data_IF_499108190113
#
_entry.id   IF_499108190113
#
_cell.length_a   1.000
_cell.length_b   1.000
_cell.length_c   1.000
_cell.angle_alpha   90.00
_cell.angle_beta   90.00
_cell.angle_gamma   90.00
#
_symmetry.space_group_name_H-M   'P 1'
#
loop_
_entity.id
_entity.type
_entity.pdbx_description
1 polymer ?
#
# COMPACT_ATOMS: atom_id res chain seq x y z
N UNK A 1 -12.80 14.44 -12.35
CA UNK A 1 -12.41 13.91 -10.69
C UNK A 1 -12.30 15.46 -10.13
N UNK A 2 -13.07 16.28 -9.51
CA UNK A 2 -12.95 17.30 -8.67
C UNK A 2 -11.98 16.66 -7.24
N UNK A 3 -11.36 17.88 -6.72
CA UNK A 3 -9.82 17.77 -5.65
C UNK A 3 -10.85 18.06 -4.11
N UNK A 4 -11.63 16.82 -4.54
CA UNK A 4 -11.88 16.13 -2.95
C UNK A 4 -11.51 14.56 -2.71
N UNK A 5 -10.51 14.40 -2.16
CA UNK A 5 -9.85 13.64 -1.83
C UNK A 5 -10.67 12.90 -0.51
N UNK A 6 -11.44 11.92 -0.18
CA UNK A 6 -12.73 11.66 0.30
C UNK A 6 -11.86 11.75 1.80
N UNK A 7 -12.72 11.56 2.97
CA UNK A 7 -12.70 12.00 4.11
C UNK A 7 -12.73 10.23 4.34
N UNK A 8 -11.90 9.91 5.86
CA UNK A 8 -11.77 8.44 6.11
C UNK A 8 -13.21 8.37 6.62
N UNK A 9 -14.50 8.59 6.95
CA UNK A 9 -15.81 8.17 7.00
C UNK A 9 -16.47 8.01 5.40
N UNK A 10 -16.24 8.41 4.57
CA UNK A 10 -16.00 8.66 3.27
C UNK A 10 -15.84 7.14 2.45
N UNK A 11 -14.27 7.27 2.30
CA UNK A 11 -13.73 6.18 2.33
C UNK A 11 -14.11 4.67 3.00
N UNK A 12 -14.47 4.73 4.27
CA UNK A 12 -15.09 3.60 4.97
C UNK A 12 -16.28 3.13 4.81
N UNK A 13 -17.36 3.69 4.25
CA UNK A 13 -18.31 3.65 3.84
C UNK A 13 -18.74 3.45 2.63
N UNK A 14 -17.56 4.10 1.53
CA UNK A 14 -17.89 3.67 -0.26
C UNK A 14 -17.20 2.03 -0.20
N UNK A 15 -16.46 1.91 0.94
CA UNK A 15 -15.61 0.00 0.82
C UNK A 15 -16.88 -1.29 1.52
N UNK A 16 -17.66 -0.33 2.43
CA UNK A 16 -19.01 -0.92 3.19
C UNK A 16 -20.26 -1.13 2.20
N UNK A 17 -20.64 -0.13 1.45
CA UNK A 17 -22.02 -0.26 0.08
C UNK A 17 -21.11 -1.19 -1.03
N UNK A 18 -19.79 -0.96 -1.58
CA UNK A 18 -19.59 -1.91 -2.54
C UNK A 18 -19.26 -3.24 -1.99
N UNK A 19 -19.15 -3.77 -0.82
CA UNK A 19 -19.13 -4.90 -0.12
C UNK A 19 -21.28 -5.35 -0.41
N UNK A 20 -21.53 -4.89 0.27
CA UNK A 20 -23.10 -4.81 0.30
C UNK A 20 -23.90 -5.13 -1.22
N UNK A 21 -23.32 -4.13 -2.30
CA UNK A 21 -23.70 -4.36 -3.16
C UNK A 21 -23.36 -5.78 -3.94
N UNK A 22 -21.95 -6.30 -3.60
CA UNK A 22 -21.60 -7.53 -4.63
C UNK A 22 -21.09 -8.34 -3.78
N UNK A 23 -22.19 -8.99 -2.45
CA UNK A 23 -21.53 -9.57 -1.69
C UNK A 23 -21.69 -11.10 -1.58
N UNK A 24 -21.91 -11.58 -3.07
CA UNK A 24 -21.75 -13.06 -3.31
C UNK A 24 -20.20 -13.31 -3.40
N UNK A 25 -19.45 -11.96 -3.78
CA UNK A 25 -17.65 -12.07 -3.80
C UNK A 25 -16.78 -11.08 -3.54
N UNK A 26 -17.72 -10.58 -2.98
CA UNK A 26 -16.85 -9.07 -2.20
C UNK A 26 -17.55 -9.12 -1.11
N UNK A 27 -16.27 -8.92 0.62
CA UNK A 27 -16.65 -8.77 1.71
C UNK A 27 -15.49 -7.93 2.59
N UNK A 28 -16.58 -7.27 3.47
CA UNK A 28 -15.90 -5.82 4.20
C UNK A 28 -15.60 -6.48 5.70
N UNK A 29 -14.36 -6.33 5.86
CA UNK A 29 -13.63 -6.65 6.74
C UNK A 29 -13.43 -5.42 8.13
N UNK A 30 -13.68 -5.17 9.14
CA UNK A 30 -12.61 -4.70 10.37
C UNK A 30 -11.79 -5.20 10.77
N UNK A 31 -10.38 -5.16 10.66
CA UNK A 31 -9.21 -5.31 10.58
C UNK A 31 -8.42 -5.04 12.31
N UNK A 32 -9.07 -3.90 12.60
CA UNK A 32 -8.97 -3.17 14.01
C UNK A 32 -9.29 -1.42 13.80
N UNK A 33 -8.51 -1.09 14.75
CA UNK A 33 -9.09 0.37 15.14
C UNK A 33 -7.34 0.98 15.44
N UNK A 34 -7.34 2.42 15.11
CA UNK A 34 -6.10 3.33 15.60
C UNK A 34 -6.01 3.76 16.92
N UNK A 35 -5.44 4.22 17.34
CA UNK A 35 -4.83 5.22 18.67
C UNK A 35 -6.09 5.51 18.80
N UNK A 36 -6.54 6.62 17.81
CA UNK A 36 -7.53 7.64 18.12
C UNK A 36 -9.17 7.03 17.71
N UNK A 37 -8.88 5.71 18.14
CA UNK A 37 -10.61 4.89 17.58
C UNK A 37 -10.96 4.23 16.17
N UNK A 38 -10.01 4.78 15.04
CA UNK A 38 -10.99 4.58 13.60
C UNK A 38 -10.66 3.62 13.69
N UNK A 39 -11.57 2.93 12.47
CA UNK A 39 -11.72 1.47 12.12
C UNK A 39 -10.92 1.37 10.75
N UNK A 40 -9.82 0.33 10.96
CA UNK A 40 -9.21 -0.24 9.84
C UNK A 40 -10.04 -1.12 8.93
N UNK A 41 -10.52 -0.47 7.31
CA UNK A 41 -11.37 -1.22 6.75
C UNK A 41 -10.21 -2.20 5.83
N UNK A 42 -10.53 -3.59 5.73
CA UNK A 42 -10.03 -4.20 4.56
C UNK A 42 -11.47 -4.59 3.61
N UNK A 43 -11.26 -4.57 2.27
CA UNK A 43 -11.98 -5.15 1.67
C UNK A 43 -11.23 -6.69 0.85
N UNK A 44 -12.11 -7.35 0.61
CA UNK A 44 -11.81 -9.06 -0.32
C UNK A 44 -12.49 -9.11 -1.47
N UNK A 45 -11.56 -9.12 -1.94
CA UNK A 45 -12.67 -9.41 -3.53
C UNK A 45 -12.24 -10.39 -4.77
N UNK A 46 -12.62 -11.55 -4.35
CA UNK A 46 -12.74 -12.93 -5.15
C UNK A 46 -13.11 -13.71 -4.65
N UNK A 47 -13.03 -15.25 -5.06
CA UNK A 47 -13.47 -16.16 -4.54
C UNK A 47 -11.81 -17.12 -4.14
N UNK A 48 -10.85 -16.64 -4.26
CA UNK A 48 -9.48 -17.53 -4.43
C UNK A 48 -8.92 -18.00 -2.84
N UNK A 49 -9.08 -18.80 -2.84
CA UNK A 49 -8.91 -19.22 -1.27
C UNK A 49 -6.92 -18.54 -1.11
N UNK A 50 -5.99 -18.67 -1.55
CA UNK A 50 -4.80 -17.51 -1.37
C UNK A 50 -5.07 -15.86 -1.47
N UNK A 51 -4.47 -15.35 -0.91
CA UNK A 51 -4.54 -13.52 -1.18
C UNK A 51 -3.90 -13.03 -1.36
N UNK A 52 -3.72 -11.75 -2.20
CA UNK A 52 -2.93 -10.47 -2.44
C UNK A 52 -3.13 -9.73 -1.52
N UNK A 53 -2.00 -9.42 -0.62
CA UNK A 53 -2.54 -7.63 -0.11
C UNK A 53 -1.93 -6.95 -1.41
N UNK A 54 -2.76 -5.66 -0.93
CA UNK A 54 -2.57 -3.90 -1.59
C UNK A 54 -2.56 -3.37 0.03
N UNK A 55 -1.93 -2.98 0.65
CA UNK A 55 -1.58 -1.70 1.33
C UNK A 55 -1.72 -0.42 0.92
N UNK A 56 -2.15 0.66 1.45
CA UNK A 56 -2.35 2.00 0.93
C UNK A 56 -2.02 2.88 2.18
N UNK A 57 -1.53 4.18 2.08
CA UNK A 57 -1.62 5.13 3.35
C UNK A 57 -0.95 4.73 4.55
N UNK A 58 -0.01 3.87 4.63
CA UNK A 58 0.99 3.85 5.79
C UNK A 58 1.30 4.80 6.54
N UNK A 59 1.47 6.42 5.48
CA UNK A 59 1.97 7.43 5.92
C UNK A 59 0.88 8.42 5.30
N UNK A 60 0.55 8.92 6.41
CA UNK A 60 -0.35 9.78 6.85
C UNK A 60 -0.40 11.11 5.81
N UNK A 61 0.46 11.57 4.80
CA UNK A 61 0.88 12.16 3.67
C UNK A 61 0.54 12.24 2.50
N UNK A 62 0.35 10.36 2.48
CA UNK A 62 -0.37 9.65 1.17
C UNK A 62 -1.89 10.12 1.38
N UNK A 63 -1.90 10.87 0.66
CA UNK A 63 -3.35 11.55 0.70
C UNK A 63 -4.34 10.86 -0.87
N UNK A 64 -3.41 10.23 -1.69
CA UNK A 64 -4.11 9.76 -2.80
C UNK A 64 -4.16 8.62 -3.12
N UNK A 65 -3.37 7.58 -2.38
CA UNK A 65 -3.60 6.01 -2.76
C UNK A 65 -4.70 5.33 -2.13
N UNK A 66 -5.21 6.18 -0.77
CA UNK A 66 -6.42 5.56 -0.21
C UNK A 66 -7.32 5.44 -1.48
N UNK A 67 -7.86 6.71 -2.08
CA UNK A 67 -8.96 7.13 -3.14
C UNK A 67 -8.64 5.82 -4.29
N UNK A 68 -7.69 5.95 -4.88
CA UNK A 68 -7.03 5.35 -6.09
C UNK A 68 -7.50 3.63 -5.92
N UNK A 69 -7.19 3.29 -4.57
CA UNK A 69 -7.26 1.74 -4.15
C UNK A 69 -9.08 1.16 -4.07
N UNK A 70 -9.90 2.53 -3.59
CA UNK A 70 -10.80 1.89 -3.28
C UNK A 70 -11.64 1.96 -4.93
N UNK A 71 -11.33 2.96 -5.88
CA UNK A 71 -11.43 3.17 -7.49
C UNK A 71 -11.45 1.99 -7.90
N UNK A 72 -10.24 1.23 -7.84
CA UNK A 72 -9.77 0.03 -8.25
C UNK A 72 -10.70 -1.19 -7.88
N UNK A 73 -10.37 -0.60 -6.32
CA UNK A 73 -11.55 -2.17 -5.97
C UNK A 73 -13.15 -1.86 -6.54
N UNK A 74 -13.52 -0.70 -6.84
CA UNK A 74 -14.90 -0.85 -7.15
C UNK A 74 -14.84 -1.29 -8.86
N UNK A 75 -13.81 -1.00 -9.76
CA UNK A 75 -14.24 -1.27 -11.08
C UNK A 75 -13.18 -2.61 -11.15
N UNK A 76 -13.07 -3.79 -10.37
CA UNK A 76 -13.06 -4.60 -10.28
C UNK A 76 -13.89 -5.69 -9.40
N UNK A 77 -14.72 -5.27 -8.84
CA UNK A 77 -15.98 -5.62 -9.15
C UNK A 77 -17.12 -5.29 -9.57
N UNK A 78 -17.16 -4.67 -10.85
CA UNK A 78 -17.79 -4.25 -11.29
C UNK A 78 -17.44 -5.78 -12.58
N UNK A 79 -16.38 -5.20 -13.03
CA UNK A 79 -15.34 -5.97 -13.87
C UNK A 79 -15.78 -7.84 -13.65
N UNK A 80 -15.50 -7.94 -12.58
CA UNK A 80 -15.77 -9.65 -11.60
C UNK A 80 -17.58 -9.54 -12.19
N UNK A 81 -18.14 -8.92 -11.89
CA UNK A 81 -19.77 -9.18 -11.87
C UNK A 81 -19.73 -9.29 -13.61
N UNK A 82 -19.55 -8.41 -14.48
CA UNK A 82 -19.75 -8.54 -16.12
C UNK A 82 -18.83 -9.45 -16.21
N UNK A 83 -18.41 -10.00 -16.09
CA UNK A 83 -17.09 -10.83 -16.85
C UNK A 83 -16.21 -10.21 -17.83
N UNK A 84 -15.93 -8.88 -17.36
CA UNK A 84 -15.51 -7.91 -18.16
C UNK A 84 -13.75 -7.97 -18.47
N UNK A 85 -13.33 -7.79 -19.59
CA UNK A 85 -11.50 -7.82 -19.51
C UNK A 85 -11.36 -6.72 -19.17
N UNK A 86 -10.02 -6.67 -18.34
CA UNK A 86 -9.54 -4.90 -18.27
C UNK A 86 -8.19 -4.71 -19.04
N UNK A 87 -8.34 -4.04 -20.12
CA UNK A 87 -6.95 -3.73 -20.73
C UNK A 87 -6.83 -4.47 -21.25
N UNK A 88 -8.09 -5.20 -22.34
CA UNK A 88 -8.34 -5.95 -23.22
C UNK A 88 -8.09 -7.41 -23.06
N UNK A 89 -7.12 -7.44 -21.81
CA UNK A 89 -5.98 -8.86 -21.56
C UNK A 89 -6.96 -9.26 -20.15
N UNK A 90 -6.77 -8.96 -19.09
CA UNK A 90 -7.38 -9.18 -17.58
C UNK A 90 -8.42 -9.85 -17.63
N UNK A 91 -8.54 -10.82 -17.59
CA UNK A 91 -9.82 -11.92 -17.00
C UNK A 91 -10.01 -11.51 -15.66
N UNK A 92 -10.85 -10.63 -15.22
CA UNK A 92 -10.46 -10.13 -13.35
C UNK A 92 -11.26 -11.63 -12.76
N UNK A 93 -12.66 -12.04 -13.01
CA UNK A 93 -12.78 -12.85 -12.63
C UNK A 93 -11.76 -14.49 -12.67
N UNK A 94 -11.15 -14.77 -13.69
CA UNK A 94 -10.01 -15.53 -13.34
C UNK A 94 -8.85 -15.79 -12.78
N UNK A 95 -8.61 -14.59 -12.80
CA UNK A 95 -7.56 -13.93 -11.53
C UNK A 95 -8.31 -14.10 -10.51
N UNK A 96 -8.80 -13.63 -9.83
CA UNK A 96 -9.38 -13.15 -8.29
C UNK A 96 -10.10 -14.69 -8.01
N UNK A 97 -10.48 -15.52 -8.79
CA UNK A 97 -10.73 -16.88 -8.17
C UNK A 97 -9.93 -17.68 -7.98
N UNK A 98 -8.50 -17.01 -8.41
CA UNK A 98 -7.12 -18.59 -8.31
C UNK A 98 -6.45 -17.60 -7.01
N UNK A 99 -6.55 -15.99 -7.10
CA UNK A 99 -5.68 -15.68 -5.85
C UNK A 99 -6.65 -14.23 -5.73
N UNK A 100 -7.63 -14.38 -4.00
CA UNK A 100 -8.13 -13.37 -4.00
C UNK A 100 -7.66 -12.06 -3.17
N UNK A 101 -8.46 -10.87 -4.01
CA UNK A 101 -7.14 -9.61 -3.35
C UNK A 101 -8.24 -8.94 -1.86
N UNK A 102 -6.93 -8.83 -1.09
CA UNK A 102 -6.98 -8.17 0.19
C UNK A 102 -6.55 -7.11 -0.15
N UNK A 103 -7.42 -6.01 0.18
CA UNK A 103 -7.55 -4.02 0.02
C UNK A 103 -7.38 -3.47 1.24
N UNK A 104 -6.47 -3.12 1.88
CA UNK A 104 -6.40 -2.08 3.16
C UNK A 104 -5.91 -0.96 2.70
N UNK A 105 -6.72 -0.23 2.12
CA UNK A 105 -6.90 1.24 1.31
C UNK A 105 -5.88 2.39 2.48
N UNK A 106 -6.68 2.66 3.58
CA UNK A 106 -5.90 3.55 4.58
C UNK A 106 -5.56 2.46 5.76
N UNK A 107 -4.11 2.35 5.52
CA UNK A 107 -4.00 2.05 7.13
C UNK A 107 -2.95 2.67 8.01
N UNK A 108 -3.17 3.97 8.02
CA UNK A 108 -3.23 4.85 8.93
C UNK A 108 -4.01 6.35 9.12
N UNK A 109 -5.30 5.90 9.49
CA UNK A 109 -6.46 6.43 9.40
C UNK A 109 -6.56 7.72 10.08
N UNK A 110 -5.70 7.77 11.14
CA UNK A 110 -5.41 8.70 12.27
C UNK A 110 -4.08 9.98 11.45
N UNK A 111 -3.54 9.80 10.61
CA UNK A 111 -2.61 10.34 10.01
C UNK A 111 -2.89 10.99 9.16
N UNK A 112 -3.64 10.20 8.48
CA UNK A 112 -4.79 11.12 7.28
C UNK A 112 -5.78 12.14 7.37
N UNK A 113 -6.07 11.31 8.63
CA UNK A 113 -7.22 13.31 8.78
C UNK A 113 -6.48 14.11 9.53
N UNK A 114 -5.17 13.94 10.36
CA UNK A 114 -4.28 15.17 10.87
C UNK A 114 -3.64 15.34 9.59
N UNK A 115 -3.39 14.78 8.98
CA UNK A 115 -2.73 15.35 7.47
C UNK A 115 -3.68 16.88 6.70
N UNK A 116 -4.23 16.42 6.56
CA UNK A 116 -5.79 17.42 6.28
C UNK A 116 -6.41 18.06 6.86
N UNK A 117 -6.56 18.11 8.48
CA UNK A 117 -7.62 18.80 8.76
C UNK A 117 -6.80 19.52 10.00
N UNK A 118 -5.53 19.05 10.66
CA UNK A 118 -5.14 19.17 11.57
C UNK A 118 -5.03 18.73 12.38
N UNK A 119 -4.12 19.05 13.68
CA UNK A 119 -4.03 18.37 15.23
C UNK A 119 -5.69 18.07 16.03
N UNK A 120 -6.84 19.35 15.37
CA UNK A 120 -8.19 19.34 15.95
C UNK A 120 -9.20 18.00 15.95
N UNK A 121 -8.89 16.98 14.63
CA UNK A 121 -9.59 16.10 14.36
C UNK A 121 -8.98 14.70 15.44
N UNK A 122 -7.97 14.69 16.35
CA UNK A 122 -7.20 13.89 17.42
C UNK A 122 -8.79 14.27 18.43
N UNK A 123 -9.32 12.73 18.47
CA UNK A 123 -10.08 12.88 19.70
C UNK A 123 -9.75 12.59 20.77
N UNK A 124 -8.47 11.96 21.07
CA UNK A 124 -7.96 11.73 22.56
C UNK A 124 -7.12 13.25 23.06
N UNK A 125 -7.70 13.70 23.97
CA UNK A 125 -7.46 15.43 24.32
C UNK A 125 -5.33 15.53 24.63
N UNK A 126 -4.98 14.11 25.29
CA UNK A 126 -3.60 13.90 25.61
C UNK A 126 -3.20 14.02 24.44
N UNK A 127 -2.98 13.19 23.56
CA UNK A 127 -2.21 12.94 21.89
C UNK A 127 -2.28 13.95 21.51
N UNK A 128 -3.57 14.95 21.17
CA UNK A 128 -3.96 16.28 20.57
C UNK A 128 -3.05 17.05 21.03
N UNK A 129 -2.69 17.48 22.78
CA UNK A 129 -2.16 18.58 23.22
C UNK A 129 0.03 17.90 23.10
N UNK A 130 -0.08 16.69 22.84
CA UNK A 130 1.09 16.52 22.88
C UNK A 130 1.60 16.49 21.11
N UNK A 131 1.29 16.45 20.10
CA UNK A 131 1.39 16.59 18.95
C UNK A 131 1.57 18.34 18.70
N UNK A 132 0.57 19.37 19.45
CA UNK A 132 0.19 20.47 19.00
C UNK A 132 1.68 21.13 19.52
N UNK A 133 2.25 20.33 20.74
CA UNK A 133 3.93 21.08 21.41
C UNK A 133 5.00 20.55 20.29
N UNK A 134 4.62 20.04 19.57
CA UNK A 134 6.10 19.24 18.73
C UNK A 134 6.14 20.82 17.47
N UNK A 135 5.17 21.90 17.12
CA UNK A 135 4.81 22.71 16.06
C UNK A 135 5.40 21.87 14.49
N UNK A 136 4.92 20.87 14.38
CA UNK A 136 5.27 20.24 12.96
C UNK A 136 3.78 20.84 12.49
N UNK A 137 4.17 21.40 10.70
CA UNK A 137 2.70 21.48 10.23
C UNK A 137 1.88 20.41 9.91
N UNK A 138 0.53 20.35 9.97
CA UNK A 138 0.06 19.42 9.76
C UNK A 138 -0.09 18.28 8.17
N UNK A 139 0.18 19.39 7.46
CA UNK A 139 0.82 19.03 6.12
C UNK A 139 2.17 18.15 5.97
N UNK A 140 3.13 18.20 6.90
CA UNK A 140 4.58 17.56 7.00
C UNK A 140 4.06 15.82 7.87
N UNK A 141 3.07 16.10 8.57
CA UNK A 141 2.71 14.91 9.45
C UNK A 141 2.20 13.56 9.24
N UNK A 142 3.65 12.35 9.44
CA UNK A 142 2.78 11.33 8.54
C UNK A 142 2.80 10.63 9.15
N UNK A 143 2.76 10.25 10.67
CA UNK A 143 2.47 9.14 12.01
C UNK A 143 1.23 9.63 12.60
N UNK A 144 0.99 8.54 13.45
CA UNK A 144 -0.28 8.13 13.45
C UNK A 144 -0.71 8.94 14.99
N UNK A 145 -1.35 8.78 15.76
CA UNK A 145 -2.10 10.12 16.45
C UNK A 145 -0.97 10.13 17.79
N UNK A 146 -0.02 8.50 17.66
CA UNK A 146 0.65 8.71 18.77
C UNK A 146 1.98 9.93 18.55
N UNK A 147 2.21 9.79 17.48
CA UNK A 147 3.15 10.68 16.67
C UNK A 147 4.23 9.70 16.37
N UNK A 148 3.82 7.92 16.15
CA UNK A 148 4.14 7.30 15.84
C UNK A 148 4.49 6.78 14.18
N UNK A 149 5.64 6.51 13.51
CA UNK A 149 5.77 6.26 12.72
C UNK A 149 5.12 4.83 11.98
N UNK A 150 4.43 4.34 11.37
CA UNK A 150 3.92 3.19 11.25
C UNK A 150 4.91 2.22 10.34
N UNK A 151 5.36 2.91 9.23
CA UNK A 151 6.36 2.14 8.34
C UNK A 151 7.75 1.70 8.80
N UNK A 152 8.11 1.82 10.30
CA UNK A 152 9.02 1.68 10.96
C UNK A 152 8.82 1.06 12.52
N UNK A 153 7.49 0.53 12.42
CA UNK A 153 7.05 -0.28 13.49
C UNK A 153 7.09 -1.78 13.65
N UNK A 154 7.13 -1.97 12.45
CA UNK A 154 7.06 -3.83 12.41
C UNK A 154 8.66 -4.34 12.99
N UNK A 155 8.15 -5.56 13.72
CA UNK A 155 9.17 -6.51 14.37
C UNK A 155 9.86 -6.54 13.05
N UNK A 156 10.73 -6.38 12.69
CA UNK A 156 12.21 -7.01 12.05
C UNK A 156 13.31 -7.07 12.60
N UNK A 157 14.07 -8.16 11.82
CA UNK A 157 15.76 -8.19 12.46
C UNK A 157 16.32 -6.86 12.89
N UNK A 158 16.23 -6.25 11.73
CA UNK A 158 16.95 -4.46 11.77
C UNK A 158 16.03 -3.64 12.28
N UNK A 159 15.17 -3.92 13.40
CA UNK A 159 14.40 -3.27 14.11
C UNK A 159 15.15 -2.36 15.27
N UNK A 160 15.59 -1.04 15.29
CA UNK A 160 15.90 0.07 16.27
C UNK A 160 15.50 0.54 16.95
N UNK A 161 15.24 0.43 18.39
CA UNK A 161 14.31 1.26 18.94
C UNK A 161 14.33 2.84 18.61
N UNK A 162 13.06 3.50 18.95
CA UNK A 162 12.83 4.66 18.98
C UNK A 162 13.53 5.58 19.69
N UNK A 163 13.60 7.03 19.74
CA UNK A 163 13.75 7.25 20.93
C UNK A 163 12.79 7.63 22.28
N UNK A 164 11.66 7.44 21.92
CA UNK A 164 10.36 7.27 22.70
C UNK A 164 10.61 6.07 23.34
N UNK A 165 11.43 4.68 23.19
CA UNK A 165 12.16 3.92 24.50
C UNK A 165 10.84 2.59 23.86
N UNK A 166 9.86 2.63 23.16
CA UNK A 166 8.55 1.89 22.25
C UNK A 166 8.98 0.92 21.49
N UNK A 167 8.76 -0.47 21.70
CA UNK A 167 9.25 -1.27 21.12
C UNK A 167 8.53 -1.35 19.79
N UNK A 168 8.84 -2.69 19.08
CA UNK A 168 8.17 -3.23 17.74
C UNK A 168 6.94 -3.38 17.82
N UNK A 169 5.93 -3.09 17.02
CA UNK A 169 4.53 -3.35 16.69
C UNK A 169 3.83 -2.73 18.30
N UNK A 170 3.73 -1.85 18.59
CA UNK A 170 3.82 -1.00 20.01
C UNK A 170 2.30 -0.32 19.08
N UNK A 171 2.18 0.03 17.90
CA UNK A 171 1.52 0.80 17.55
C UNK A 171 -0.13 -0.16 17.17
N UNK A 172 -0.86 -0.22 17.63
CA UNK A 172 -2.32 -0.64 17.43
C UNK A 172 -2.61 -0.77 15.86
N UNK A 173 -2.36 -0.33 15.09
CA UNK A 173 -2.28 -0.34 13.73
C UNK A 173 -1.39 -1.36 12.54
N UNK A 174 0.00 -1.67 13.49
CA UNK A 174 0.52 -2.27 12.80
C UNK A 174 0.43 -3.76 13.44
N UNK A 175 -0.60 -3.99 14.58
CA UNK A 175 -0.87 -5.15 15.63
C UNK A 175 -1.87 -6.00 14.71
N UNK A 176 -2.92 -5.14 14.27
CA UNK A 176 -3.77 -5.18 13.35
C UNK A 176 -3.15 -6.04 11.93
N UNK A 177 -2.31 -5.07 11.14
CA UNK A 177 -1.98 -5.98 10.02
C UNK A 177 -0.77 -6.87 10.29
N UNK A 178 0.04 -6.96 11.43
CA UNK A 178 0.89 -8.56 11.93
C UNK A 178 -0.62 -9.43 12.00
N UNK A 179 -1.73 -9.19 12.64
CA UNK A 179 -2.29 -10.27 12.86
C UNK A 179 -3.24 -11.27 11.62
N UNK A 180 -3.65 -10.27 10.40
CA UNK A 180 -4.16 -10.06 9.08
C UNK A 180 -2.84 -11.01 8.29
N UNK A 181 -1.50 -10.73 8.35
CA UNK A 181 -0.66 -11.39 7.17
C UNK A 181 -0.68 -12.43 8.20
N UNK A 182 -0.61 -12.93 9.16
CA UNK A 182 -0.40 -14.37 9.93
C UNK A 182 -1.78 -15.05 9.96
N UNK A 183 -3.13 -14.31 9.83
CA UNK A 183 -4.11 -15.38 9.45
C UNK A 183 -4.11 -15.49 8.19
N UNK A 184 -3.82 -14.99 7.15
CA UNK A 184 -4.26 -15.51 5.61
C UNK A 184 -3.07 -16.14 5.14
N UNK A 185 -3.56 -17.38 4.02
CA UNK A 185 -2.37 -17.45 3.00
C UNK A 185 -2.06 -16.72 2.22
N UNK A 186 -1.36 -15.86 2.88
CA UNK A 186 -1.00 -14.52 1.84
C UNK A 186 0.23 -15.33 0.53
N UNK A 187 0.22 -14.97 -0.73
CA UNK A 187 1.06 -15.11 -2.01
C UNK A 187 2.08 -14.04 -1.89
N UNK A 188 1.40 -12.34 -1.50
CA UNK A 188 2.38 -12.03 -1.62
C UNK A 188 1.37 -10.14 -0.95
N UNK A 189 2.31 -9.27 -0.78
CA UNK A 189 1.88 -8.14 -0.44
C UNK A 189 2.80 -6.85 -1.80
N UNK A 190 1.49 -6.12 -2.13
CA UNK A 190 2.23 -4.44 -2.05
C UNK A 190 1.26 -3.34 -1.72
N UNK A 191 2.27 -3.10 -0.91
CA UNK A 191 2.10 -1.42 -0.48
C UNK A 191 2.38 -0.44 -1.43
N UNK A 192 1.71 0.32 -1.37
CA UNK A 192 1.08 1.54 -2.08
C UNK A 192 1.77 2.97 -1.19
N UNK A 193 2.29 3.76 -1.82
CA UNK A 193 2.17 5.21 -1.09
C UNK A 193 3.10 6.01 -2.31
N UNK A 194 2.56 7.56 -1.86
CA UNK A 194 2.74 8.52 -3.04
C UNK A 194 4.31 8.93 -2.05
N UNK A 195 5.49 8.57 -3.22
CA UNK A 195 6.84 9.25 -3.50
C UNK A 195 7.46 9.40 -5.05
N UNK A 196 8.30 8.65 -4.31
CA UNK A 196 9.10 8.75 -6.33
C UNK A 196 8.31 7.45 -7.02
N UNK A 197 8.53 7.60 -8.56
CA UNK A 197 8.21 6.50 -9.38
C UNK A 197 8.74 5.20 -9.13
N UNK A 198 8.88 4.43 -7.94
CA UNK A 198 9.89 3.46 -7.76
C UNK A 198 8.91 1.81 -7.25
N UNK A 199 9.99 0.99 -7.74
CA UNK A 199 9.40 -0.42 -7.53
C UNK A 199 10.57 -0.97 -6.53
N UNK A 200 10.42 -1.03 -5.34
CA UNK A 200 11.38 -1.21 -4.37
C UNK A 200 10.75 -3.12 -3.93
N UNK A 201 12.28 -3.99 -4.21
CA UNK A 201 11.96 -4.90 -3.39
C UNK A 201 13.35 -5.28 -2.41
N UNK A 202 13.11 -6.48 -1.64
CA UNK A 202 13.89 -6.29 -0.56
C UNK A 202 14.87 -7.52 -0.71
N UNK A 203 15.83 -7.74 0.24
CA UNK A 203 16.63 -8.71 0.08
C UNK A 203 17.79 -8.95 1.29
N UNK A 204 17.13 -8.39 2.61
CA UNK A 204 17.31 -8.87 3.90
C UNK A 204 16.79 -10.21 4.22
N UNK A 205 17.43 -10.92 5.36
CA UNK A 205 17.02 -11.83 5.91
C UNK A 205 16.38 -13.07 4.97
N UNK A 206 16.22 -13.04 3.85
CA UNK A 206 15.70 -13.97 3.31
C UNK A 206 16.55 -15.22 2.04
N UNK A 207 16.82 -16.07 1.59
CA UNK A 207 17.38 -17.12 0.46
C UNK A 207 17.45 -16.17 -0.77
N UNK A 208 18.47 -16.59 -1.25
CA UNK A 208 18.24 -16.07 -2.95
C UNK A 208 17.42 -16.17 -3.62
N UNK A 209 16.93 -17.78 -3.42
CA UNK A 209 15.63 -17.74 -4.55
C UNK A 209 14.39 -16.90 -4.21
N UNK A 210 14.09 -16.41 -2.62
CA UNK A 210 13.26 -15.46 -2.48
C UNK A 210 13.66 -14.07 -3.41
N UNK A 211 14.51 -13.93 -2.65
CA UNK A 211 15.29 -12.26 -3.33
C UNK A 211 15.16 -12.59 -5.16
N UNK A 212 15.63 -13.57 -5.82
CA UNK A 212 14.92 -14.35 -7.29
C UNK A 212 13.47 -13.85 -7.55
N UNK A 213 12.68 -14.25 -6.88
CA UNK A 213 11.12 -14.25 -7.12
C UNK A 213 10.81 -12.86 -6.57
N UNK A 214 11.10 -12.62 -5.75
CA UNK A 214 10.66 -10.76 -5.47
C UNK A 214 11.03 -9.96 -6.87
N UNK A 215 12.48 -10.06 -7.37
CA UNK A 215 13.39 -9.59 -8.00
C UNK A 215 12.58 -9.76 -9.47
N UNK A 216 12.11 -10.77 -10.06
CA UNK A 216 11.62 -11.35 -11.16
C UNK A 216 10.32 -10.43 -11.05
N UNK A 217 9.51 -10.58 -9.97
CA UNK A 217 8.12 -10.15 -10.44
C UNK A 217 8.11 -8.44 -10.39
N UNK A 218 8.77 -7.73 -9.37
CA UNK A 218 9.45 -6.45 -9.65
C UNK A 218 9.53 -6.14 -11.01
N UNK A 219 10.45 -6.66 -11.50
CA UNK A 219 10.93 -6.85 -13.31
C UNK A 219 9.74 -6.55 -14.03
N UNK A 220 9.03 -7.77 -13.83
CA UNK A 220 7.33 -7.82 -14.94
C UNK A 220 6.66 -6.91 -14.48
N UNK A 221 6.68 -6.38 -12.99
CA UNK A 221 5.48 -5.28 -12.97
C UNK A 221 6.02 -3.87 -13.67
N UNK A 222 7.55 -3.66 -13.54
CA UNK A 222 8.20 -2.35 -13.89
C UNK A 222 8.33 -2.57 -15.61
N UNK A 223 8.10 -3.83 -16.61
CA UNK A 223 7.84 -3.79 -17.66
C UNK A 223 6.71 -3.73 -18.02
N UNK A 224 5.76 -4.02 -16.91
CA UNK A 224 4.28 -3.90 -17.28
C UNK A 224 4.23 -2.21 -17.78
N UNK A 225 4.17 -1.26 -16.68
CA UNK A 225 4.09 0.30 -17.09
C UNK A 225 4.95 0.39 -17.76
N UNK A 226 5.68 0.03 -17.92
CA UNK A 226 6.78 0.48 -18.67
C UNK A 226 6.62 0.56 -20.56
N UNK A 227 5.91 -0.45 -20.95
CA UNK A 227 5.37 -0.86 -22.36
C UNK A 227 4.06 -0.18 -22.26
N UNK A 228 3.36 0.53 -21.86
CA UNK A 228 2.56 1.65 -21.89
C UNK A 228 2.78 2.81 -22.09
N UNK A 229 4.31 3.68 -21.43
CA UNK A 229 4.89 4.87 -21.63
C UNK A 229 5.48 4.73 -22.86
N UNK A 230 6.34 4.22 -23.53
CA UNK A 230 6.55 3.98 -24.42
C UNK A 230 6.09 4.16 -25.72
N UNK A 231 4.72 4.15 -25.68
CA UNK A 231 3.88 5.10 -26.66
C UNK A 231 3.66 6.38 -26.37
N UNK A 232 3.61 6.61 -25.36
CA UNK A 232 3.63 8.06 -25.06
C UNK A 232 4.98 9.20 -25.34
N UNK A 233 6.42 8.35 -25.06
CA UNK A 233 7.87 8.65 -24.95
C UNK A 233 7.90 9.22 -26.48
N UNK A 234 7.38 8.09 -27.41
CA UNK A 234 8.32 8.85 -28.76
C UNK A 234 7.29 9.74 -28.88
N UNK A 235 6.21 10.19 -28.46
CA UNK A 235 5.55 11.72 -28.44
C UNK A 235 6.03 12.95 -28.29
N UNK A 236 6.76 12.63 -26.55
CA UNK A 236 7.02 13.18 -25.67
C UNK A 236 8.80 13.43 -25.13
N UNK A 237 9.57 12.82 -25.52
CA UNK A 237 10.98 12.72 -25.59
C UNK A 237 11.49 12.86 -23.71
N UNK A 238 10.73 12.27 -22.87
CA UNK A 238 10.59 12.37 -21.43
C UNK A 238 10.62 10.89 -20.96
N UNK A 239 11.68 10.48 -20.58
CA UNK A 239 11.74 8.93 -19.89
C UNK A 239 10.58 9.10 -18.86
N UNK A 240 10.01 8.78 -18.71
CA UNK A 240 9.02 8.29 -17.67
C UNK A 240 8.63 7.26 -16.96
N UNK A 241 9.63 6.24 -16.30
CA UNK A 241 9.32 4.95 -16.14
C UNK A 241 9.41 4.92 -14.45
N UNK A 242 9.45 3.46 -14.00
CA UNK A 242 9.66 3.37 -12.58
C UNK A 242 10.94 2.47 -12.47
N UNK A 243 11.45 2.97 -11.71
CA UNK A 243 12.71 2.38 -11.48
C UNK A 243 12.62 1.42 -9.84
N UNK A 244 13.58 0.06 -10.76
CA UNK A 244 13.70 -0.99 -9.88
C UNK A 244 14.68 -0.66 -9.00
N UNK A 245 14.46 -0.77 -7.59
CA UNK A 245 15.79 -0.38 -6.48
C UNK A 245 15.92 -1.53 -5.26
N UNK A 246 16.88 -2.19 -5.23
CA UNK A 246 16.63 -3.08 -4.62
C UNK A 246 17.10 -2.15 -2.78
N UNK A 247 16.30 -3.19 -1.78
CA UNK A 247 16.26 -2.44 -1.10
C UNK A 247 17.11 -3.27 0.11
N UNK A 248 18.12 -3.13 0.78
CA UNK A 248 18.31 -4.09 2.15
C UNK A 248 17.99 -3.80 3.29
N UNK A 249 17.76 -4.54 4.05
CA UNK A 249 17.02 -4.43 5.38
C UNK A 249 18.43 -3.98 6.90
N UNK A 250 19.50 -4.51 6.40
CA UNK A 250 20.88 -4.45 6.62
C UNK A 250 21.04 -3.10 6.82
N UNK A 251 20.91 -2.27 8.41
CA UNK A 251 21.61 -0.79 8.33
C UNK A 251 23.17 -0.83 7.60
N UNK A 252 23.41 0.12 6.68
CA UNK A 252 24.90 0.14 6.35
C UNK A 252 25.42 0.71 7.70
N UNK A 253 26.41 0.78 7.99
CA UNK A 253 27.17 1.58 8.99
C UNK A 253 27.47 3.29 8.82
N UNK A 254 27.43 4.15 7.74
CA UNK A 254 27.76 4.89 6.81
C UNK A 254 25.58 5.38 7.01
N UNK A 255 25.65 6.88 7.62
CA UNK A 255 24.44 7.26 8.19
C UNK A 255 23.56 8.63 7.28
N UNK A 256 24.10 7.83 5.88
CA UNK A 256 23.42 8.82 4.74
C UNK A 256 22.49 7.79 4.13
N UNK A 257 22.07 6.76 3.88
CA UNK A 257 20.83 6.32 3.10
C UNK A 257 19.78 6.57 4.14
N UNK A 258 18.66 7.23 3.37
CA UNK A 258 17.81 8.22 3.24
C UNK A 258 16.37 7.26 3.96
N UNK A 259 17.18 5.50 3.22
CA UNK A 259 15.83 4.84 2.74
C UNK A 259 16.38 3.65 3.98
N UNK A 260 15.96 3.53 5.02
CA UNK A 260 15.88 3.00 5.92
C UNK A 260 14.70 2.23 6.03
N UNK A 261 14.59 1.27 5.68
CA UNK A 261 13.87 -0.15 5.78
C UNK A 261 13.39 -1.24 6.81
N UNK A 262 14.25 -0.85 8.27
CA UNK A 262 13.97 -1.44 9.26
C UNK A 262 13.24 -1.32 9.70
N UNK A 263 12.22 -1.94 10.31
CA UNK A 263 10.24 -1.60 10.69
C UNK A 263 9.77 -1.85 9.61
N UNK A 264 9.92 -1.87 8.39
CA UNK A 264 8.85 -1.51 7.30
C UNK A 264 7.84 -3.05 7.15
N UNK A 265 6.82 -2.83 6.94
CA UNK A 265 5.68 -4.10 6.38
C UNK A 265 6.14 -4.96 5.37
N UNK A 266 6.65 -4.58 4.91
CA UNK A 266 7.11 -5.60 3.53
C UNK A 266 8.58 -6.80 4.02
N UNK A 267 9.57 -6.16 4.41
CA UNK A 267 10.36 -6.96 5.12
C UNK A 267 9.61 -7.66 5.73
N UNK A 268 9.12 -7.12 6.64
CA UNK A 268 8.23 -8.23 7.58
C UNK A 268 7.67 -9.39 6.92
N UNK A 269 6.81 -8.64 6.41
CA UNK A 269 6.12 -9.48 5.22
C UNK A 269 6.60 -11.22 4.74
N UNK A 270 7.79 -10.91 3.85
CA UNK A 270 8.75 -11.38 3.63
C UNK A 270 9.34 -12.29 4.56
N UNK A 271 9.52 -12.31 5.94
CA UNK A 271 10.40 -12.94 6.74
C UNK A 271 9.36 -13.52 7.70
N UNK A 272 8.27 -13.25 7.81
CA UNK A 272 7.04 -14.74 8.19
C UNK A 272 6.58 -15.07 6.92
N UNK A 273 6.26 -14.92 5.60
CA UNK A 273 5.36 -15.86 4.93
C UNK A 273 6.48 -16.51 3.74
N UNK A 274 7.65 -15.92 3.82
CA UNK A 274 8.54 -16.44 2.37
C UNK A 274 8.11 -15.38 1.46
N UNK A 275 7.30 -15.44 1.09
CA UNK A 275 6.40 -14.70 -0.10
C UNK A 275 7.23 -13.22 -0.40
N UNK A 276 6.86 -12.83 -1.80
CA UNK A 276 6.93 -11.48 -2.16
C UNK A 276 6.40 -10.57 -1.20
N UNK A 277 7.07 -9.61 -0.84
CA UNK A 277 6.64 -8.24 -0.65
C UNK A 277 7.06 -7.04 -1.40
N UNK A 278 6.52 -5.92 -2.08
CA UNK A 278 7.32 -4.63 -3.03
C UNK A 278 6.49 -3.69 -2.11
N UNK A 279 7.36 -2.20 -2.56
CA UNK A 279 6.88 -1.26 -2.37
C UNK A 279 6.87 -0.35 -3.32
N UNK A 280 5.85 0.42 -3.78
CA UNK A 280 4.93 0.58 -5.23
C UNK A 280 5.13 2.13 -4.77
N UNK A 281 6.08 3.03 -5.16
CA UNK A 281 6.02 4.34 -4.68
C UNK A 281 5.43 4.74 -5.87
N UNK A 282 4.51 5.49 -5.98
CA UNK A 282 3.70 6.48 -7.08
C UNK A 282 3.68 8.29 -7.33
N UNK A 283 3.59 8.78 -8.29
CA UNK A 283 3.77 10.37 -8.88
C UNK A 283 4.78 10.39 -8.22
N UNK A 284 4.58 11.70 -7.31
CA UNK A 284 5.65 12.54 -6.98
C UNK A 284 6.22 12.69 -5.58
N UNK A 285 6.90 13.67 -4.98
CA UNK A 285 6.99 13.71 -3.13
C UNK A 285 6.30 14.15 -3.24
N UNK A 286 5.95 13.87 -1.17
CA UNK A 286 4.32 14.51 -0.79
C UNK A 286 4.77 16.36 -0.52
N UNK A 287 3.32 16.90 -0.23
CA UNK A 287 3.56 18.14 -0.96
C UNK A 287 3.88 18.60 -2.34
N UNK A 288 3.90 17.86 -3.24
CA UNK A 288 3.43 18.35 -4.29
C UNK A 288 2.43 17.68 -5.30
N UNK A 289 1.95 18.91 -5.82
CA UNK A 289 0.05 18.36 -6.23
C UNK A 289 0.48 17.41 -7.78
N UNK A 290 -0.28 16.38 -8.52
CA UNK A 290 -0.08 15.96 -9.13
C UNK A 290 -1.22 16.66 -10.44
N UNK A 291 -0.77 16.96 -11.65
CA UNK A 291 -1.61 17.29 -12.86
C UNK A 291 -2.46 16.14 -12.98
N UNK A 292 -3.90 16.30 -13.77
CA UNK A 292 -4.49 15.65 -13.78
C UNK A 292 -4.49 14.76 -14.92
N UNK A 293 -3.26 14.59 -15.52
CA UNK A 293 -2.88 13.51 -16.42
C UNK A 293 -1.61 12.73 -15.84
N UNK A 294 -1.05 13.30 -14.74
CA UNK A 294 -0.32 12.18 -13.69
C UNK A 294 -1.01 11.50 -12.79
N UNK A 295 -1.92 12.09 -11.87
CA UNK A 295 -3.36 11.49 -11.00
C UNK A 295 -3.78 10.21 -12.38
N UNK A 296 -4.09 10.48 -13.34
CA UNK A 296 -4.67 9.09 -14.50
C UNK A 296 -3.54 8.28 -14.60
N UNK A 297 -2.17 8.80 -14.68
CA UNK A 297 -1.26 7.48 -15.05
C UNK A 297 -1.49 6.95 -13.58
N UNK A 298 -0.85 7.06 -12.60
CA UNK A 298 -0.97 6.61 -11.31
C UNK A 298 -2.26 5.50 -10.96
N UNK A 299 -3.56 6.70 -11.07
CA UNK A 299 -4.22 5.23 -11.19
C UNK A 299 -4.60 4.32 -12.09
N UNK A 300 -4.08 4.50 -13.27
CA UNK A 300 -3.93 3.37 -14.32
C UNK A 300 -2.86 2.68 -14.13
N UNK A 301 -1.87 2.92 -13.02
CA UNK A 301 -0.76 1.97 -12.69
C UNK A 301 -1.34 0.77 -11.50
N UNK A 302 -1.44 1.84 -10.54
CA UNK A 302 -2.05 0.87 -9.19
C UNK A 302 -3.30 -0.32 -10.17
N UNK A 303 -4.12 0.33 -10.64
CA UNK A 303 -5.14 -0.49 -10.97
C UNK A 303 -4.36 -1.85 -11.82
N UNK A 304 -3.42 -1.95 -12.32
CA UNK A 304 -3.03 -2.73 -13.21
C UNK A 304 -1.75 -3.74 -12.51
N UNK A 305 -1.16 -3.31 -11.56
CA UNK A 305 0.35 -4.03 -10.57
C UNK A 305 -0.56 -5.11 -10.05
N UNK A 306 -1.50 -5.16 -9.41
CA UNK A 306 -2.39 -6.32 -8.45
C UNK A 306 -2.51 -7.46 -10.17
N UNK A 307 -2.98 -7.16 -11.20
CA UNK A 307 -3.81 -7.95 -12.06
C UNK A 307 -2.70 -8.40 -12.80
N UNK A 308 -1.36 -7.79 -12.60
CA UNK A 308 -0.20 -8.34 -13.44
C UNK A 308 0.62 -8.97 -12.19
N UNK A 309 0.58 -8.93 -10.96
CA UNK A 309 1.23 -9.75 -9.91
C UNK A 309 0.49 -11.47 -10.26
N UNK A 310 -0.94 -10.99 -9.79
CA UNK A 310 -1.74 -12.60 -10.01
C UNK A 310 -1.00 -13.01 -11.13
N UNK A 311 -1.24 -12.33 -12.26
CA UNK A 311 -1.25 -13.16 -13.90
C UNK A 311 0.32 -13.47 -13.76
N UNK A 312 1.40 -13.23 -12.87
CA UNK A 312 2.61 -13.89 -13.53
C UNK A 312 3.12 -14.52 -12.06
N UNK A 313 2.29 -14.38 -10.89
CA UNK A 313 2.47 -15.86 -10.28
C UNK A 313 1.92 -16.87 -10.33
N UNK A 314 0.36 -16.61 -11.15
CA UNK A 314 -0.28 -17.87 -11.60
C UNK A 314 -0.01 -18.34 -12.92
N UNK A 315 1.07 -17.65 -13.66
CA UNK A 315 1.52 -18.57 -15.39
C UNK A 315 2.70 -19.02 -14.79
N UNK A 316 3.07 -19.47 -13.84
CA UNK A 316 4.36 -19.88 -13.49
C UNK A 316 5.79 -19.13 -14.13
N UNK A 317 5.23 -17.96 -14.38
CA UNK A 317 6.39 -16.98 -14.92
C UNK A 317 7.24 -16.74 -13.91
N UNK A 318 7.20 -17.27 -12.52
CA UNK A 318 7.74 -16.95 -11.72
C UNK A 318 8.36 -18.22 -10.15
N UNK A 319 7.75 -19.42 -10.98
CA UNK A 319 8.20 -20.31 -10.47
C UNK A 319 9.95 -20.86 -10.42
#
# INVERSE_FOLDING_TARGET
MEKASDTYEKLYYSLWELAGRYSSFVQFRVIGSSHDERMIPMLEIGKGRNVLFCLGSLDGRDQITPDILVYMAEEYAKAYECGWLLEDFYDIRKLLDQIRLCVIPLANPDGYEICRYGFSVIRNPIYRQMLKMQQIPCEEFGCNARGMDLSRNFPTSGYKRTRAGQGPASENEVKALIRIFQEYQGEGLLSFGQAWQRILYYTGDINGRQIYKSHKIARNLQQCTDRRRVKKEQASGLKMGYHLEKQSVIVPENKESRYFTAGAPEPFYQQITARPALRIEIGKTWGQELTREELSECTRDIRILPLEYIFSYTSGLVS
#
